data_IF_564471575888
#
_entry.id   IF_564471575888
#
_cell.length_a   1.000
_cell.length_b   1.000
_cell.length_c   1.000
_cell.angle_alpha   90.00
_cell.angle_beta   90.00
_cell.angle_gamma   90.00
#
_symmetry.space_group_name_H-M   'P 1'
#
loop_
_entity.id
_entity.type
_entity.pdbx_description
1 polymer ?
#
# COMPACT_ATOMS: atom_id res chain seq x y z
N UNK A 1 -0.76 -0.38 -25.19
CA UNK A 1 -1.13 0.98 -25.05
C UNK A 1 -2.82 1.12 -25.18
N UNK A 2 -2.97 2.14 -24.11
CA UNK A 2 -4.21 3.00 -23.72
C UNK A 2 -4.34 3.64 -24.91
N UNK A 3 -5.58 3.58 -25.57
CA UNK A 3 -6.77 4.26 -27.17
C UNK A 3 -6.56 5.96 -26.80
N UNK A 4 -6.40 6.90 -27.18
CA UNK A 4 -7.34 8.07 -27.49
C UNK A 4 -9.02 7.99 -26.98
N UNK A 5 -9.70 7.91 -25.59
CA UNK A 5 -10.95 7.77 -25.37
C UNK A 5 -11.16 6.61 -24.71
N UNK A 6 -9.96 5.85 -24.18
CA UNK A 6 -9.99 4.42 -23.47
C UNK A 6 -10.37 5.33 -21.91
N UNK A 7 -11.16 4.55 -21.09
CA UNK A 7 -11.45 5.30 -19.59
C UNK A 7 -10.78 4.15 -18.84
N UNK A 8 -9.84 4.63 -18.10
CA UNK A 8 -8.88 4.36 -17.13
C UNK A 8 -9.47 4.16 -15.75
N UNK A 9 -9.13 3.30 -15.40
CA UNK A 9 -9.37 2.92 -13.71
C UNK A 9 -8.38 2.63 -12.68
N UNK A 10 -8.11 3.44 -11.93
CA UNK A 10 -6.63 3.49 -11.10
C UNK A 10 -6.61 2.14 -10.17
N UNK A 11 -5.88 1.04 -9.73
CA UNK A 11 -5.95 0.39 -8.35
C UNK A 11 -4.97 0.07 -8.00
N UNK A 12 -4.94 0.58 -6.70
CA UNK A 12 -3.04 0.81 -5.54
C UNK A 12 -2.33 1.33 -6.50
N UNK A 13 -2.16 2.54 -7.26
CA UNK A 13 -1.28 3.25 -7.73
C UNK A 13 -0.45 2.92 -8.96
N UNK A 14 -0.51 1.45 -9.16
CA UNK A 14 0.41 1.42 -10.21
C UNK A 14 -0.55 0.17 -11.52
N UNK A 15 -1.68 -0.50 -10.92
CA UNK A 15 -2.57 -1.35 -11.64
C UNK A 15 -3.47 -0.13 -12.41
N UNK A 16 -4.08 -0.62 -13.71
CA UNK A 16 -5.38 0.05 -13.86
C UNK A 16 -5.94 -0.99 -14.91
N UNK A 17 -7.56 -0.68 -14.58
CA UNK A 17 -8.29 -1.69 -15.81
C UNK A 17 -8.56 -0.55 -16.60
N UNK A 18 -8.21 -0.63 -18.29
CA UNK A 18 -9.14 0.10 -19.05
C UNK A 18 -9.88 -0.98 -20.58
N UNK A 19 -10.84 0.36 -20.65
CA UNK A 19 -12.21 0.18 -21.33
C UNK A 19 -12.50 0.81 -22.56
N UNK A 20 -12.12 0.02 -23.70
CA UNK A 20 -12.48 0.81 -24.92
C UNK A 20 -13.81 0.81 -25.51
N UNK A 21 -14.10 2.23 -26.12
CA UNK A 21 -15.59 1.99 -26.35
C UNK A 21 -16.13 1.16 -27.05
N UNK A 22 -17.16 0.82 -27.10
CA UNK A 22 -17.91 -0.89 -27.51
C UNK A 22 -17.26 -2.02 -27.42
N UNK A 23 -16.48 -2.06 -26.69
CA UNK A 23 -15.45 -3.10 -26.17
C UNK A 23 -16.26 -4.02 -25.22
N UNK A 24 -16.02 -5.32 -25.34
CA UNK A 24 -16.86 -6.33 -24.23
C UNK A 24 -15.71 -6.77 -22.91
N UNK A 25 -14.54 -6.15 -23.55
CA UNK A 25 -13.47 -6.82 -22.54
C UNK A 25 -12.52 -5.25 -22.33
N UNK A 26 -12.41 -5.81 -20.66
CA UNK A 26 -11.20 -4.80 -20.21
C UNK A 26 -9.99 -5.26 -20.33
N UNK A 27 -8.89 -4.18 -20.57
CA UNK A 27 -7.46 -4.75 -20.12
C UNK A 27 -6.75 -4.27 -18.83
N UNK A 28 -6.78 -5.03 -17.87
CA UNK A 28 -5.79 -4.85 -16.53
C UNK A 28 -4.72 -4.91 -17.35
N UNK A 29 -3.53 -4.02 -16.76
CA UNK A 29 -2.49 -2.74 -17.09
C UNK A 29 -1.98 -2.96 -15.58
N UNK A 30 -0.52 -3.06 -15.82
CA UNK A 30 0.34 -2.39 -14.72
C UNK A 30 1.61 -1.43 -15.35
N UNK A 31 1.98 -0.11 -14.63
CA UNK A 31 2.21 1.06 -14.65
C UNK A 31 3.95 0.28 -14.51
N UNK A 32 4.94 0.32 -15.70
CA UNK A 32 6.33 0.38 -14.94
C UNK A 32 6.89 1.66 -14.44
N UNK A 33 7.52 1.79 -13.37
CA UNK A 33 8.06 2.43 -12.54
C UNK A 33 9.23 3.72 -13.36
N UNK A 34 8.75 4.61 -13.73
CA UNK A 34 9.95 5.57 -14.11
C UNK A 34 9.62 5.99 -15.85
N UNK A 35 8.46 5.09 -16.32
CA UNK A 35 8.66 5.16 -18.19
C UNK A 35 7.08 5.33 -18.44
N UNK A 36 6.23 5.71 -17.81
CA UNK A 36 4.56 5.83 -18.30
C UNK A 36 4.36 4.64 -19.20
N UNK A 37 4.60 3.66 -19.37
CA UNK A 37 4.38 2.21 -20.15
C UNK A 37 3.78 0.85 -19.19
N UNK A 38 2.56 0.85 -19.61
CA UNK A 38 1.60 -0.02 -19.56
C UNK A 38 1.89 -1.33 -19.54
N UNK A 39 2.26 -2.36 -19.01
CA UNK A 39 2.43 -3.50 -19.45
C UNK A 39 0.91 -4.50 -19.44
N UNK A 40 0.44 -4.60 -20.43
CA UNK A 40 -0.74 -5.94 -20.26
C UNK A 40 -0.37 -6.97 -19.43
N UNK A 41 -1.26 -6.85 -18.15
CA UNK A 41 -1.25 -8.19 -17.06
C UNK A 41 -2.46 -9.52 -17.73
N UNK A 42 -3.88 -8.89 -18.32
CA UNK A 42 -4.79 -9.74 -18.25
C UNK A 42 -6.00 -9.24 -19.26
N UNK A 43 -6.33 -9.56 -19.76
CA UNK A 43 -7.97 -9.42 -20.54
C UNK A 43 -9.13 -9.67 -19.66
N UNK A 44 -10.00 -9.07 -19.13
CA UNK A 44 -11.00 -9.75 -18.53
C UNK A 44 -12.35 -9.58 -19.44
N UNK A 45 -13.37 -10.55 -19.75
CA UNK A 45 -14.42 -10.40 -20.48
C UNK A 45 -15.43 -10.31 -19.38
N UNK A 46 -16.32 -8.61 -19.81
CA UNK A 46 -17.35 -8.22 -19.00
C UNK A 46 -18.65 -9.03 -18.77
N UNK A 47 -18.88 -10.04 -19.80
CA UNK A 47 -19.81 -10.81 -19.75
C UNK A 47 -19.26 -12.33 -19.38
N UNK A 48 -18.28 -12.49 -18.70
CA UNK A 48 -18.09 -13.36 -17.82
C UNK A 48 -18.49 -12.78 -16.47
N UNK A 49 -19.68 -14.64 -15.91
CA UNK A 49 -20.04 -14.55 -14.53
C UNK A 49 -18.98 -14.47 -13.14
N UNK A 50 -17.43 -14.17 -13.35
CA UNK A 50 -16.23 -14.49 -12.52
C UNK A 50 -16.31 -13.54 -11.50
N UNK A 51 -16.06 -13.21 -10.90
CA UNK A 51 -16.12 -12.40 -9.44
C UNK A 51 -14.98 -11.34 -9.80
N UNK A 52 -14.14 -11.64 -10.46
CA UNK A 52 -13.24 -10.71 -11.17
C UNK A 52 -14.11 -9.36 -12.50
N UNK A 53 -14.72 -10.19 -12.99
CA UNK A 53 -15.44 -9.60 -13.95
C UNK A 53 -16.45 -8.75 -13.11
N UNK A 54 -17.47 -9.20 -12.31
CA UNK A 54 -18.09 -8.24 -11.25
C UNK A 54 -17.46 -6.95 -10.55
N UNK A 55 -16.48 -7.35 -9.96
CA UNK A 55 -15.64 -6.25 -9.37
C UNK A 55 -15.21 -5.17 -10.50
N UNK A 56 -14.97 -5.85 -11.37
CA UNK A 56 -14.22 -4.62 -12.95
C UNK A 56 -16.03 -4.28 -13.31
N UNK A 57 -17.16 -4.35 -13.50
CA UNK A 57 -18.06 -4.62 -13.53
C UNK A 57 -18.69 -3.14 -12.72
N UNK A 58 -18.47 -3.05 -11.25
CA UNK A 58 -19.04 -2.49 -10.36
C UNK A 58 -17.73 -1.25 -10.24
N UNK A 59 -16.54 -1.44 -10.66
CA UNK A 59 -15.38 -0.39 -10.73
C UNK A 59 -15.93 0.60 -11.43
N UNK A 60 -15.97 -0.23 -12.81
CA UNK A 60 -16.42 1.28 -14.02
C UNK A 60 -17.84 1.58 -14.31
N UNK A 61 -18.66 1.38 -13.43
CA UNK A 61 -19.95 1.77 -13.22
C UNK A 61 -19.80 2.81 -11.78
N UNK A 62 -18.26 3.06 -11.43
CA UNK A 62 -18.52 3.81 -9.97
C UNK A 62 -19.43 3.57 -8.67
N UNK A 63 -19.63 1.70 -9.20
CA UNK A 63 -20.33 1.24 -7.97
C UNK A 63 -19.93 0.28 -7.04
N UNK A 64 -18.40 0.62 -7.09
CA UNK A 64 -17.72 0.17 -6.03
C UNK A 64 -17.62 1.38 -5.44
N UNK A 65 -18.24 1.37 -4.62
CA UNK A 65 -18.32 2.01 -3.10
C UNK A 65 -17.16 1.06 -2.38
N UNK A 66 -15.74 1.57 -2.53
CA UNK A 66 -14.93 1.63 -1.66
C UNK A 66 -15.75 2.81 -0.35
N UNK A 67 -16.36 1.86 0.40
CA UNK A 67 -17.21 2.93 1.43
C UNK A 67 -16.42 4.28 2.12
N UNK A 68 -16.97 5.20 1.47
CA UNK A 68 -16.50 6.06 2.45
C UNK A 68 -16.18 6.19 4.04
N UNK A 69 -15.53 6.13 4.16
CA UNK A 69 -14.72 6.48 6.13
C UNK A 69 -16.06 6.94 6.76
N UNK A 70 -16.93 7.71 6.07
CA UNK A 70 -18.52 8.24 6.69
C UNK A 70 -19.18 7.30 6.70
N UNK A 71 -19.01 5.97 5.68
CA UNK A 71 -20.77 4.90 5.52
C UNK A 71 -20.05 3.98 6.60
N UNK A 72 -18.94 3.57 6.90
CA UNK A 72 -18.33 3.02 7.70
C UNK A 72 -18.36 3.25 9.02
N UNK A 73 -17.90 4.97 9.18
CA UNK A 73 -18.67 5.27 10.96
C UNK A 73 -20.04 5.19 10.83
N UNK A 74 -21.17 5.22 9.99
CA UNK A 74 -22.18 5.07 10.87
C UNK A 74 -22.83 3.31 10.56
N UNK A 75 -22.25 2.98 9.89
CA UNK A 75 -22.85 1.92 9.94
C UNK A 75 -22.01 0.55 11.58
N UNK A 76 -21.37 1.57 12.19
CA UNK A 76 -20.75 1.06 13.48
C UNK A 76 -21.35 1.66 14.65
N UNK A 77 -22.62 1.78 14.61
CA UNK A 77 -23.36 2.72 15.91
C UNK A 77 -24.75 1.71 16.05
N UNK A 78 -25.01 0.89 15.14
CA UNK A 78 -25.88 0.69 15.27
C UNK A 78 -25.79 -1.21 15.24
N UNK A 79 -24.84 -1.37 16.11
CA UNK A 79 -24.51 -2.77 16.40
C UNK A 79 -24.22 -3.10 17.65
N UNK A 80 -24.00 -2.55 18.90
CA UNK A 80 -24.02 -2.58 20.20
C UNK A 80 -24.40 -4.25 20.79
N UNK A 81 -23.88 -5.50 20.68
CA UNK A 81 -23.79 -5.56 22.11
C UNK A 81 -23.08 -5.35 23.29
N UNK A 82 -23.45 -5.12 24.19
CA UNK A 82 -22.65 -4.22 25.67
C UNK A 82 -21.53 -5.34 25.97
N UNK A 83 -20.25 -5.00 25.43
CA UNK A 83 -19.18 -5.50 27.20
C UNK A 83 -17.82 -5.78 26.66
N UNK A 84 -17.23 -4.65 27.75
CA UNK A 84 -15.92 -4.60 27.77
C UNK A 84 -14.88 -3.80 27.14
N UNK A 85 -13.92 -3.16 27.31
CA UNK A 85 -12.86 -2.73 26.86
C UNK A 85 -11.57 -3.54 26.82
N UNK A 86 -11.09 -4.48 26.32
CA UNK A 86 -10.14 -4.98 26.19
C UNK A 86 -9.40 -5.41 24.96
N UNK A 87 -8.61 -4.78 24.20
CA UNK A 87 -7.36 -4.91 23.39
C UNK A 87 -6.60 -4.02 23.78
N UNK A 88 -6.05 -4.65 25.03
CA UNK A 88 -4.64 -4.00 25.87
C UNK A 88 -4.03 -3.30 24.86
N UNK A 89 -3.54 -1.97 24.99
CA UNK A 89 -2.40 -1.13 24.56
C UNK A 89 -1.51 -1.46 25.18
N UNK A 90 -0.56 -2.86 24.52
CA UNK A 90 0.87 -2.94 24.32
C UNK A 90 1.06 -1.98 23.68
N UNK A 91 1.47 -0.93 24.13
CA UNK A 91 1.89 0.23 22.87
C UNK A 91 2.66 -0.29 22.25
N UNK A 92 2.63 -0.24 21.32
CA UNK A 92 2.86 -0.41 20.16
C UNK A 92 4.49 -0.02 19.72
N UNK A 93 5.46 -1.03 20.07
CA UNK A 93 6.59 -0.33 19.99
C UNK A 93 7.63 -0.54 18.72
N UNK A 94 8.43 0.62 18.59
CA UNK A 94 9.10 0.08 17.05
C UNK A 94 9.56 -0.84 16.89
N UNK A 95 10.41 -0.84 15.42
CA UNK A 95 11.00 -2.40 15.31
C UNK A 95 12.72 -1.98 16.25
N UNK A 96 12.93 -0.87 16.67
CA UNK A 96 14.13 -0.36 17.22
C UNK A 96 13.91 -0.23 18.64
N UNK A 97 14.75 -0.25 19.51
CA UNK A 97 14.67 -0.25 21.08
C UNK A 97 15.10 1.53 21.45
N UNK A 98 13.63 2.38 21.97
CA UNK A 98 13.61 3.46 22.05
C UNK A 98 14.16 4.07 22.94
N UNK A 99 14.72 3.11 24.01
CA UNK A 99 16.02 3.39 25.32
C UNK A 99 17.14 4.11 24.46
N UNK A 100 17.11 3.92 23.09
CA UNK A 100 18.68 4.19 22.51
C UNK A 100 18.02 5.03 21.17
N UNK A 101 16.72 5.32 21.06
CA UNK A 101 16.20 6.55 20.04
C UNK A 101 17.53 8.25 20.50
N UNK A 102 17.46 8.77 19.82
CA UNK A 102 19.03 9.61 19.34
C UNK A 102 18.68 10.70 18.85
N UNK A 103 17.74 10.83 17.69
CA UNK A 103 17.16 11.50 16.79
C UNK A 103 15.49 11.66 17.01
N UNK A 104 15.26 13.23 16.94
CA UNK A 104 14.10 13.59 17.05
C UNK A 104 12.50 12.26 16.48
N UNK A 105 13.13 12.12 15.00
CA UNK A 105 12.19 11.17 14.13
C UNK A 105 12.26 10.61 14.96
N UNK A 106 13.27 9.15 15.85
CA UNK A 106 12.86 8.03 16.09
C UNK A 106 12.16 8.45 17.53
N UNK A 107 12.54 9.53 18.68
CA UNK A 107 11.51 9.94 19.46
C UNK A 107 10.25 9.78 18.87
N UNK A 108 9.43 10.73 17.87
CA UNK A 108 8.12 10.66 17.33
C UNK A 108 7.61 9.26 17.12
N UNK A 109 8.67 8.11 16.64
CA UNK A 109 8.19 7.07 16.36
C UNK A 109 7.97 6.02 17.66
N UNK A 110 8.88 6.18 18.88
CA UNK A 110 8.86 5.83 19.95
C UNK A 110 7.62 5.95 20.85
N UNK A 111 7.06 7.73 20.84
CA UNK A 111 5.89 8.17 21.62
C UNK A 111 4.57 8.00 20.80
N UNK A 112 4.51 7.70 19.70
CA UNK A 112 3.27 7.37 18.47
C UNK A 112 2.82 6.24 17.82
N UNK A 113 2.09 5.67 19.16
CA UNK A 113 1.70 4.21 18.39
C UNK A 113 1.81 3.67 16.86
N UNK A 114 1.19 4.92 16.35
CA UNK A 114 0.44 4.47 14.74
C UNK A 114 2.04 4.31 13.83
N UNK A 115 2.66 4.91 14.27
CA UNK A 115 4.10 5.62 13.65
C UNK A 115 4.84 4.44 13.88
N UNK A 116 4.99 3.82 15.10
CA UNK A 116 5.60 2.95 15.63
C UNK A 116 5.21 1.21 14.80
N UNK A 117 3.68 1.58 14.68
CA UNK A 117 2.93 -0.10 13.90
C UNK A 117 3.38 0.15 12.26
N UNK A 118 3.42 1.39 11.91
CA UNK A 118 4.19 1.75 10.25
C UNK A 118 5.54 1.52 10.39
N UNK A 119 6.26 1.95 11.43
CA UNK A 119 8.07 1.32 11.58
C UNK A 119 8.13 -0.35 11.62
N UNK A 120 7.74 -1.41 12.37
CA UNK A 120 7.23 -2.61 11.85
C UNK A 120 6.71 -2.72 10.85
N UNK A 121 6.06 -2.64 10.07
CA UNK A 121 5.22 -3.12 9.30
C UNK A 121 6.42 -2.80 7.88
N UNK A 122 7.04 -1.27 7.31
CA UNK A 122 8.09 -1.23 6.99
C UNK A 122 9.18 -2.53 7.28
N UNK A 123 9.34 -2.62 8.02
CA UNK A 123 10.53 -3.32 8.95
C UNK A 123 10.48 -5.07 8.19
N UNK A 124 9.36 -5.16 8.55
CA UNK A 124 9.04 -6.92 8.13
C UNK A 124 8.63 -6.89 6.65
N UNK A 125 8.14 -5.60 6.06
CA UNK A 125 8.25 -6.29 4.29
C UNK A 125 9.70 -6.40 4.13
N UNK A 126 10.42 -5.08 4.38
CA UNK A 126 12.16 -5.24 4.01
C UNK A 126 12.58 -6.86 4.58
N UNK A 127 12.71 -6.94 5.77
CA UNK A 127 12.68 -8.77 6.34
C UNK A 127 12.41 -9.72 5.25
N UNK A 128 11.13 -9.76 4.30
CA UNK A 128 10.76 -10.33 3.59
C UNK A 128 11.28 -9.91 2.16
N UNK A 129 11.64 -9.35 1.95
CA UNK A 129 12.19 -8.22 0.50
C UNK A 129 14.03 -9.50 0.39
N UNK A 130 14.67 -8.78 1.44
CA UNK A 130 16.30 -9.61 1.94
C UNK A 130 15.93 -11.12 1.45
N UNK A 131 15.01 -11.78 2.55
CA UNK A 131 14.64 -13.52 2.63
C UNK A 131 14.75 -14.15 0.61
N UNK A 132 13.46 -13.09 0.34
CA UNK A 132 13.18 -13.29 -1.57
C UNK A 132 14.47 -13.39 -1.89
N UNK A 133 15.41 -12.52 -1.90
CA UNK A 133 16.38 -11.74 -2.54
C UNK A 133 17.74 -13.24 -1.98
N UNK A 134 17.62 -13.27 -1.22
CA UNK A 134 18.72 -14.57 -0.82
C UNK A 134 17.86 -15.98 -0.94
N UNK A 135 16.69 -16.09 -1.15
CA UNK A 135 16.41 -17.27 -2.06
C UNK A 135 16.69 -17.26 -3.74
N UNK A 136 16.76 -16.20 -4.03
CA UNK A 136 16.82 -15.90 -5.37
C UNK A 136 15.81 -16.02 -6.22
N UNK A 137 14.69 -15.36 -5.51
CA UNK A 137 13.13 -15.07 -6.18
C UNK A 137 13.31 -13.76 -7.06
N UNK A 138 14.38 -12.95 -6.37
CA UNK A 138 14.80 -11.38 -7.36
C UNK A 138 15.63 -11.36 -8.09
N UNK A 139 15.68 -10.15 -8.88
CA UNK A 139 16.81 -9.95 -9.23
C UNK A 139 17.77 -8.90 -8.46
N UNK A 140 17.21 -8.43 -8.13
CA UNK A 140 17.93 -7.26 -7.21
C UNK A 140 19.07 -8.22 -5.77
N UNK A 141 20.45 -7.27 -5.38
CA UNK A 141 21.49 -7.95 -4.65
C UNK A 141 20.80 -7.30 -3.22
N UNK A 142 21.39 -8.12 -2.26
CA UNK A 142 21.23 -7.64 -0.90
C UNK A 142 21.74 -6.29 -0.63
N UNK A 143 22.73 -6.20 -1.27
CA UNK A 143 23.75 -4.83 -1.45
C UNK A 143 23.18 -3.75 -1.83
N UNK A 144 22.25 -3.93 -2.96
CA UNK A 144 21.17 -3.03 -3.55
C UNK A 144 20.27 -2.67 -2.97
N UNK A 145 19.33 -3.41 -1.86
CA UNK A 145 18.10 -3.39 -1.16
C UNK A 145 19.02 -2.59 0.02
N UNK A 146 20.08 -2.89 0.45
CA UNK A 146 20.70 -2.51 1.96
C UNK A 146 21.09 -0.94 1.57
N UNK A 147 21.34 -0.51 0.57
CA UNK A 147 21.66 0.94 -0.04
C UNK A 147 19.94 1.78 -0.08
N UNK A 148 19.04 1.19 -0.43
CA UNK A 148 17.97 2.09 -0.61
C UNK A 148 16.92 2.26 0.32
N UNK A 149 17.40 1.13 1.43
CA UNK A 149 16.55 1.41 2.48
C UNK A 149 17.75 2.13 3.78
N UNK A 150 18.88 2.22 3.78
CA UNK A 150 19.28 3.52 4.42
C UNK A 150 19.25 4.95 3.94
N UNK A 151 18.98 5.15 2.17
CA UNK A 151 18.55 5.81 1.42
C UNK A 151 17.63 6.30 2.26
N UNK A 152 16.55 5.87 2.22
CA UNK A 152 14.89 5.76 2.53
C UNK A 152 15.07 6.08 4.01
N UNK A 153 16.09 5.92 4.97
CA UNK A 153 15.89 6.04 6.65
C UNK A 153 16.80 7.77 6.65
N UNK A 154 17.28 8.03 5.37
CA UNK A 154 18.08 9.14 5.31
C UNK A 154 17.11 10.08 5.38
N UNK A 155 15.94 10.06 4.48
CA UNK A 155 15.35 11.10 3.66
C UNK A 155 13.84 11.57 5.16
N UNK A 156 13.67 9.93 5.53
CA UNK A 156 12.68 9.69 6.82
C UNK A 156 13.10 10.58 8.03
N UNK A 157 14.45 10.63 8.17
CA UNK A 157 15.48 11.21 9.37
C UNK A 157 15.67 12.76 9.15
N UNK A 158 15.04 13.09 7.66
CA UNK A 158 14.94 14.62 7.35
C UNK A 158 13.92 15.58 8.11
N UNK A 159 12.64 14.74 8.64
CA UNK A 159 11.18 15.05 9.22
C UNK A 159 11.52 15.74 10.58
N UNK A 160 10.45 16.57 10.34
CA UNK A 160 10.56 17.59 11.58
C UNK A 160 9.16 17.42 12.70
N UNK A 161 8.24 17.10 11.82
CA UNK A 161 6.99 16.62 12.66
C UNK A 161 6.73 14.66 12.47
N UNK A 162 6.02 14.42 13.38
CA UNK A 162 5.29 13.07 13.43
C UNK A 162 4.31 13.00 11.95
N UNK A 163 3.66 14.07 11.39
CA UNK A 163 2.96 13.91 9.93
C UNK A 163 3.82 13.72 8.99
N UNK A 164 4.51 14.26 9.37
CA UNK A 164 5.88 13.95 7.72
C UNK A 164 6.28 12.50 7.84
N UNK A 165 7.17 12.13 9.13
CA UNK A 165 7.70 10.84 9.86
C UNK A 165 6.16 10.07 9.17
N UNK A 166 4.85 10.23 9.61
CA UNK A 166 4.24 9.18 8.86
C UNK A 166 3.43 9.37 7.48
N UNK A 167 3.51 10.16 6.45
CA UNK A 167 3.85 10.59 5.22
C UNK A 167 5.07 9.57 4.71
N UNK A 168 6.10 9.79 4.90
CA UNK A 168 7.46 9.36 4.51
C UNK A 168 7.57 7.82 5.04
N UNK A 169 6.51 7.07 5.94
CA UNK A 169 6.35 5.75 6.03
C UNK A 169 5.63 5.34 5.12
N UNK A 170 4.04 5.88 5.09
CA UNK A 170 3.19 5.54 3.82
C UNK A 170 3.69 5.63 2.26
N UNK A 171 4.45 6.36 2.06
CA UNK A 171 5.32 6.06 1.25
C UNK A 171 6.12 5.17 0.93
N UNK A 172 6.50 5.08 1.74
CA UNK A 172 7.59 3.99 1.76
C UNK A 172 6.97 2.62 1.26
N UNK A 173 5.97 2.15 2.06
CA UNK A 173 5.11 1.22 2.06
C UNK A 173 4.34 0.73 0.75
N UNK A 174 4.13 2.16 0.05
CA UNK A 174 3.78 2.02 -1.17
C UNK A 174 4.69 2.07 -1.86
N UNK A 175 6.28 2.06 -1.88
CA UNK A 175 7.42 1.93 -2.69
C UNK A 175 7.82 0.14 -3.03
N UNK A 176 7.67 -0.09 -1.61
CA UNK A 176 8.10 -1.60 -1.74
C UNK A 176 7.48 -2.69 -1.87
N UNK A 177 8.58 -3.47 -2.57
CA UNK A 177 7.78 -5.05 -3.17
C UNK A 177 6.64 -5.30 -1.93
N UNK A 178 5.30 -5.65 -2.83
CA UNK A 178 4.33 -6.43 -2.11
C UNK A 178 4.65 -7.99 -1.93
N UNK A 179 4.46 -8.41 -0.75
CA UNK A 179 4.75 -10.04 -0.31
C UNK A 179 4.41 -10.58 -1.62
#
# INVERSE_FOLDING_TARGET
>A
MLKKGDRAVQFDGRVFAAVSPGSEVVRVMEMRTGEQIFRLLTNVALSSDTVAAQALRDSLAGRLLYPSTEALRQQATNSEPAVTPQQSDAIARPSFNCAKASTDVEHFICEDAGLAAKDRQVSTIYRTWLQRVNAGEMVDSVEEIAADQRAWIIRRDACQTASCVSEAYDARIGELPTL
#
